data_IF_720643211365
#
_entry.id   IF_720643211365
#
_cell.length_a   1.000
_cell.length_b   1.000
_cell.length_c   1.000
_cell.angle_alpha   90.00
_cell.angle_beta   90.00
_cell.angle_gamma   90.00
#
_symmetry.space_group_name_H-M   'P 1'
#
loop_
_entity.id
_entity.type
_entity.pdbx_description
1 polymer ?
#
# COMPACT_ATOMS: atom_id res chain seq x y z
N UNK A 1 -6.08 -13.04 -16.55
CA UNK A 1 -6.03 -12.06 -15.82
C UNK A 1 -5.18 -13.16 -14.57
N UNK A 2 -4.20 -12.66 -14.59
CA UNK A 2 -3.29 -13.40 -13.09
C UNK A 2 -2.88 -12.23 -12.93
N UNK A 3 -3.10 -12.04 -11.35
CA UNK A 3 -3.00 -11.65 -10.06
C UNK A 3 -1.38 -12.84 -9.34
N UNK A 4 -0.51 -11.85 -9.27
CA UNK A 4 0.52 -12.78 -8.68
C UNK A 4 1.74 -12.18 -7.91
N UNK A 5 2.14 -12.43 -6.53
CA UNK A 5 3.25 -11.99 -6.21
C UNK A 5 4.22 -13.07 -5.76
N UNK A 6 5.01 -13.00 -5.99
CA UNK A 6 6.64 -13.89 -6.44
C UNK A 6 7.63 -13.03 -5.19
N UNK A 7 7.72 -13.99 -4.35
CA UNK A 7 9.15 -13.76 -3.21
C UNK A 7 10.39 -14.55 -4.29
N UNK A 8 11.26 -14.02 -3.64
CA UNK A 8 12.73 -14.64 -4.07
C UNK A 8 13.86 -14.23 -3.16
N UNK A 9 14.98 -15.46 -2.35
CA UNK A 9 15.80 -14.65 -2.05
C UNK A 9 17.62 -15.08 -2.29
N UNK A 10 18.23 -14.26 -2.29
CA UNK A 10 19.54 -14.71 -3.07
C UNK A 10 19.93 -15.50 -1.68
N UNK A 11 21.14 -17.24 -1.78
CA UNK A 11 20.93 -17.48 -0.91
C UNK A 11 22.81 -16.73 -0.29
N UNK A 12 23.68 -16.73 -1.62
CA UNK A 12 24.70 -16.28 -1.09
C UNK A 12 24.67 -15.19 -0.84
N UNK A 13 23.81 -14.25 -0.21
CA UNK A 13 24.35 -12.40 -0.28
C UNK A 13 22.62 -12.48 0.76
N UNK A 14 22.74 -11.83 1.65
CA UNK A 14 21.45 -11.15 2.93
C UNK A 14 20.12 -10.09 1.51
N UNK A 15 20.16 -10.24 0.51
CA UNK A 15 19.18 -9.49 -0.10
C UNK A 15 18.12 -10.61 -0.77
N UNK A 16 16.58 -9.79 -0.65
CA UNK A 16 15.60 -10.36 -1.03
C UNK A 16 15.08 -9.78 -2.22
N UNK A 17 14.43 -10.19 -2.44
CA UNK A 17 13.79 -9.67 -3.90
C UNK A 17 12.00 -10.02 -3.83
N UNK A 18 11.23 -9.29 -4.67
CA UNK A 18 9.81 -9.35 -4.77
C UNK A 18 9.34 -9.27 -6.13
N UNK A 19 8.89 -9.78 -6.73
CA UNK A 19 7.87 -9.28 -7.82
C UNK A 19 6.16 -9.37 -7.69
N UNK A 20 5.53 -8.45 -8.24
CA UNK A 20 4.23 -8.35 -8.38
C UNK A 20 3.57 -8.06 -9.55
N UNK A 21 2.55 -8.56 -9.91
CA UNK A 21 2.02 -8.32 -11.08
C UNK A 21 0.21 -8.03 -10.73
N UNK A 22 0.00 -7.14 -11.36
CA UNK A 22 -1.72 -7.38 -10.52
C UNK A 22 -2.52 -6.67 -11.95
N UNK A 23 -3.14 -8.02 -12.33
CA UNK A 23 -4.21 -7.58 -13.79
C UNK A 23 -5.49 -7.14 -13.29
N UNK A 24 -5.89 -8.33 -12.87
CA UNK A 24 -7.58 -8.41 -12.03
C UNK A 24 -7.54 -7.48 -11.29
N UNK A 25 -7.13 -7.49 -10.14
CA UNK A 25 -6.99 -6.45 -9.06
C UNK A 25 -6.82 -5.22 -9.98
N UNK A 26 -5.92 -4.80 -10.45
CA UNK A 26 -6.08 -3.62 -11.13
C UNK A 26 -7.28 -3.39 -12.00
N UNK A 27 -7.62 -4.22 -12.66
CA UNK A 27 -8.94 -3.64 -14.03
C UNK A 27 -10.14 -3.24 -12.84
N UNK A 28 -9.96 -4.31 -11.74
CA UNK A 28 -11.41 -3.88 -10.88
C UNK A 28 -11.27 -2.69 -10.04
N UNK A 29 -9.95 -1.69 -9.71
CA UNK A 29 -10.05 -0.30 -9.58
C UNK A 29 -10.55 0.32 -10.72
N UNK A 30 -10.00 0.15 -12.17
CA UNK A 30 -9.96 0.88 -13.04
C UNK A 30 -11.40 0.74 -13.66
N UNK A 31 -12.20 -0.16 -13.49
CA UNK A 31 -13.88 -0.33 -13.87
C UNK A 31 -14.92 0.46 -13.24
N UNK A 32 -14.17 0.85 -11.77
CA UNK A 32 -15.58 1.50 -11.14
C UNK A 32 -14.80 2.86 -10.83
N UNK A 33 -14.16 3.18 -11.64
CA UNK A 33 -13.28 4.91 -11.83
C UNK A 33 -12.86 5.37 -12.97
N UNK A 34 -13.51 6.42 -13.47
CA UNK A 34 -12.07 6.77 -15.01
C UNK A 34 -11.09 7.85 -14.17
N UNK A 35 -9.83 7.64 -14.40
CA UNK A 35 -9.03 8.17 -14.41
C UNK A 35 -8.05 8.94 -15.72
N UNK A 36 -7.48 9.94 -15.43
CA UNK A 36 -6.82 10.67 -16.90
C UNK A 36 -5.45 9.38 -16.53
N UNK A 37 -4.46 9.11 -17.30
CA UNK A 37 -3.48 8.21 -17.97
C UNK A 37 -2.61 8.50 -17.10
N UNK A 38 -2.21 10.01 -16.67
CA UNK A 38 -1.06 10.16 -15.47
C UNK A 38 -1.30 9.81 -13.70
N UNK A 39 -2.88 9.88 -13.54
CA UNK A 39 -3.12 9.22 -12.54
C UNK A 39 -3.46 7.70 -12.14
N UNK A 40 -3.63 7.04 -13.43
CA UNK A 40 -4.00 5.85 -13.23
C UNK A 40 -2.03 5.14 -13.15
N UNK A 41 -1.53 6.02 -14.12
CA UNK A 41 -0.17 5.77 -13.87
C UNK A 41 0.23 5.67 -12.06
N UNK A 42 0.19 6.63 -11.84
CA UNK A 42 0.39 6.92 -10.70
C UNK A 42 0.10 6.32 -9.33
N UNK A 43 -1.62 5.77 -9.65
CA UNK A 43 -1.94 4.94 -8.67
C UNK A 43 -1.64 3.56 -8.56
N UNK A 44 -1.80 2.99 -10.34
CA UNK A 44 -1.47 1.69 -10.15
C UNK A 44 0.38 1.54 -10.01
N UNK A 45 0.90 1.93 -10.07
CA UNK A 45 2.50 2.08 -9.24
C UNK A 45 2.49 1.89 -7.72
N UNK A 46 1.27 3.03 -6.98
CA UNK A 46 1.29 2.96 -5.32
C UNK A 46 0.52 1.78 -5.20
N UNK A 47 -0.12 0.88 -5.66
CA UNK A 47 -0.87 -0.75 -5.48
C UNK A 47 0.10 -1.47 -5.83
N UNK A 48 0.99 -1.37 -7.00
CA UNK A 48 2.41 -2.76 -7.10
C UNK A 48 3.02 -2.39 -5.75
N UNK A 49 3.74 -1.33 -5.22
CA UNK A 49 4.34 -0.82 -4.24
C UNK A 49 3.51 -1.62 -2.93
N UNK A 50 2.39 -1.18 -2.54
CA UNK A 50 1.59 -1.95 -1.31
C UNK A 50 1.82 -2.76 -1.38
N UNK A 51 1.55 -3.60 -2.42
CA UNK A 51 1.60 -5.05 -2.54
C UNK A 51 2.99 -5.84 -1.89
N UNK A 52 3.89 -5.51 -2.97
CA UNK A 52 5.54 -5.72 -2.43
C UNK A 52 5.59 -4.81 -0.71
N UNK A 53 5.17 -4.19 -0.36
CA UNK A 53 5.61 -3.45 1.21
C UNK A 53 5.13 -4.65 1.88
N UNK A 54 3.79 -4.58 1.71
CA UNK A 54 2.76 -5.55 2.80
C UNK A 54 3.16 -7.42 2.48
N UNK A 55 3.70 -7.73 1.66
CA UNK A 55 3.86 -9.10 1.81
C UNK A 55 4.95 -9.22 2.96
N UNK A 56 6.06 -8.46 3.01
CA UNK A 56 6.95 -8.93 4.88
C UNK A 56 6.95 -8.59 5.95
N UNK A 57 5.74 -8.29 5.72
CA UNK A 57 5.19 -7.64 6.82
C UNK A 57 4.51 -8.60 7.70
N UNK A 58 5.21 -9.19 9.01
CA UNK A 58 5.17 -10.02 10.14
C UNK A 58 3.62 -9.69 10.75
N UNK A 59 2.76 -8.79 10.42
CA UNK A 59 1.79 -8.21 10.79
C UNK A 59 0.64 -8.41 10.32
N UNK A 60 -0.67 -8.92 11.55
CA UNK A 60 -2.17 -8.91 11.21
C UNK A 60 -2.19 -7.81 11.17
N UNK A 61 -3.23 -7.28 9.69
CA UNK A 61 -3.44 -5.75 9.77
C UNK A 61 -3.73 -4.94 8.27
N UNK A 62 -3.54 -3.55 8.28
CA UNK A 62 -4.09 -3.12 6.96
C UNK A 62 -2.77 -2.21 6.81
N UNK A 63 -1.77 -2.34 5.59
CA UNK A 63 -0.71 -1.26 4.80
C UNK A 63 -1.40 -0.07 4.39
N UNK A 64 -1.40 0.75 4.48
CA UNK A 64 -2.42 1.63 4.36
C UNK A 64 -1.25 2.91 3.36
N UNK A 65 -1.15 3.41 2.17
CA UNK A 65 -0.25 3.85 0.94
C UNK A 65 -0.96 5.22 1.06
N UNK A 66 -0.92 6.68 1.53
CA UNK A 66 -1.38 7.52 1.37
C UNK A 66 -0.81 8.73 0.84
N UNK A 67 -1.09 9.32 -0.79
CA UNK A 67 -0.48 10.66 -1.11
C UNK A 67 -1.63 11.78 -1.20
N UNK A 68 -0.93 12.55 -0.20
CA UNK A 68 -1.66 14.43 0.12
C UNK A 68 -1.24 15.14 -0.81
N UNK A 69 -2.52 15.72 -2.06
CA UNK A 69 -1.58 16.82 -2.93
C UNK A 69 -1.77 18.38 -2.98
N UNK A 70 -1.45 18.85 -3.11
CA UNK A 70 -1.89 20.39 -3.01
C UNK A 70 -2.36 20.81 -4.28
N UNK A 71 -1.91 20.26 -5.53
CA UNK A 71 -2.30 20.35 -7.00
C UNK A 71 -3.41 20.03 -7.41
N UNK A 72 -4.09 19.82 -8.67
CA UNK A 72 -5.13 19.05 -9.37
C UNK A 72 -5.82 17.37 -8.48
N UNK A 73 -4.20 16.66 -8.20
CA UNK A 73 -4.76 15.58 -7.44
C UNK A 73 -4.71 16.00 -6.10
N UNK A 74 -6.03 15.35 -5.07
CA UNK A 74 -5.60 15.96 -3.86
C UNK A 74 -5.58 14.66 -3.07
N UNK A 75 -5.98 13.83 -3.35
CA UNK A 75 -5.56 12.43 -2.70
C UNK A 75 -5.50 11.01 -3.31
N UNK A 76 -4.63 10.26 -3.43
CA UNK A 76 -4.76 9.09 -3.33
C UNK A 76 -4.51 8.08 -2.04
N UNK A 77 -5.08 6.81 -2.10
CA UNK A 77 -4.95 5.22 -0.96
C UNK A 77 -5.22 4.70 -1.61
N UNK A 78 -4.09 3.39 -1.41
CA UNK A 78 -3.91 2.43 -1.51
C UNK A 78 -3.88 1.83 0.16
N UNK A 79 -5.08 0.64 -0.25
CA UNK A 79 -4.73 0.06 1.02
C UNK A 79 -4.29 -1.21 0.68
N UNK A 80 -3.99 -2.16 1.58
CA UNK A 80 -3.24 -3.86 1.10
C UNK A 80 -3.09 -4.26 2.29
N UNK A 81 -4.22 -5.54 2.50
CA UNK A 81 -4.74 -6.21 3.90
C UNK A 81 -3.29 -7.43 3.98
N UNK A 82 -3.10 -7.93 5.06
CA UNK A 82 -2.00 -9.19 4.94
C UNK A 82 -2.40 -10.27 4.00
N UNK A 83 -3.86 -10.46 3.66
CA UNK A 83 -3.69 -11.50 3.28
C UNK A 83 -3.69 -10.68 1.04
N UNK A 84 -3.20 -9.89 0.81
CA UNK A 84 -3.12 -9.36 -0.04
C UNK A 84 -4.37 -8.87 -1.07
N UNK A 85 -5.24 -8.71 0.14
CA UNK A 85 -6.84 -8.09 -0.46
C UNK A 85 -6.34 -6.41 -0.14
N UNK A 86 -6.98 -5.92 -1.65
CA UNK A 86 -6.72 -4.55 -1.87
C UNK A 86 -7.35 -3.81 -2.51
N UNK A 87 -7.48 -2.52 -1.85
CA UNK A 87 -7.93 -1.28 -2.83
C UNK A 87 -7.53 -0.08 -2.96
N UNK A 88 -7.86 0.72 -4.09
CA UNK A 88 -7.62 2.23 -4.15
C UNK A 88 -8.62 2.95 -4.39
N UNK A 89 -8.61 4.01 -4.47
CA UNK A 89 -8.55 5.45 -4.82
C UNK A 89 -7.89 6.63 -5.26
N UNK A 90 -8.72 7.26 -5.86
CA UNK A 90 -8.11 8.46 -5.90
C UNK A 90 -8.94 9.92 -6.15
N UNK A 91 -8.65 11.18 -5.61
CA UNK A 91 -9.41 12.10 -5.46
C UNK A 91 -8.57 13.41 -6.08
N UNK A 92 -9.85 14.01 -7.33
CA UNK A 92 -9.42 14.95 -8.16
C UNK A 92 -10.17 16.09 -7.46
N UNK A 93 -9.79 16.96 -8.23
CA UNK A 93 -10.35 18.49 -7.71
C UNK A 93 -11.30 18.54 -8.71
N UNK A 94 -12.62 19.18 -8.59
CA UNK A 94 -13.92 19.18 -9.42
C UNK A 94 -13.41 19.95 -10.51
N UNK A 95 -13.54 19.30 -11.66
CA UNK A 95 -12.86 20.50 -13.30
C UNK A 95 -11.84 20.54 -13.58
N UNK A 96 -11.20 19.94 -12.59
CA UNK A 96 -9.35 19.58 -12.84
C UNK A 96 -8.91 18.79 -14.05
N UNK A 97 -8.06 19.55 -15.04
CA UNK A 97 -7.40 18.85 -16.04
C UNK A 97 -6.08 18.74 -15.88
N UNK A 98 -5.58 17.26 -16.29
CA UNK A 98 -4.61 16.69 -16.02
C UNK A 98 -4.06 16.16 -17.47
N UNK A 99 -2.90 17.21 -18.16
CA UNK A 99 -2.29 16.90 -19.48
C UNK A 99 -1.66 15.58 -19.23
N UNK A 100 -1.67 15.15 -20.19
CA UNK A 100 -1.02 13.29 -20.91
C UNK A 100 0.38 13.57 -20.21
N UNK A 101 1.20 14.31 -20.20
CA UNK A 101 2.61 14.30 -19.75
C UNK A 101 2.49 14.65 -18.41
N UNK A 102 1.31 14.85 -17.60
CA UNK A 102 1.32 15.35 -16.27
C UNK A 102 2.77 14.79 -15.39
N UNK A 103 3.52 15.52 -14.70
CA UNK A 103 4.90 15.05 -13.87
C UNK A 103 4.06 14.45 -12.37
N UNK A 104 4.85 14.43 -11.67
CA UNK A 104 4.46 14.16 -10.16
C UNK A 104 4.24 15.08 -9.46
N UNK A 105 5.00 15.94 -9.73
CA UNK A 105 4.91 17.28 -8.97
C UNK A 105 3.96 18.38 -9.22
N UNK A 106 3.53 18.24 -10.80
CA UNK A 106 2.65 19.07 -11.32
C UNK A 106 1.16 18.49 -11.15
N UNK A 107 0.99 17.51 -10.79
CA UNK A 107 -0.65 16.65 -10.30
C UNK A 107 -0.05 17.34 -8.50
N UNK A 108 0.26 16.47 -7.86
CA UNK A 108 0.61 16.86 -6.13
C UNK A 108 1.20 17.39 -5.32
N UNK A 109 1.99 18.25 -6.27
CA UNK A 109 3.48 18.73 -5.46
C UNK A 109 3.42 20.46 -5.96
N UNK A 110 2.31 21.14 -6.41
CA UNK A 110 2.51 22.50 -6.95
C UNK A 110 3.46 23.30 -5.93
N UNK A 111 2.83 23.79 -4.88
CA UNK A 111 2.87 24.50 -4.01
C UNK A 111 3.95 24.19 -2.82
N UNK A 112 4.33 22.91 -3.11
CA UNK A 112 5.33 22.16 -2.30
C UNK A 112 4.84 21.70 -0.88
N UNK A 113 3.62 21.34 -1.00
CA UNK A 113 3.21 20.86 0.72
C UNK A 113 2.37 19.38 0.24
N UNK A 114 2.66 18.96 -0.45
CA UNK A 114 2.79 17.78 -0.97
C UNK A 114 3.04 16.28 -0.30
N UNK A 115 2.68 15.64 0.33
CA UNK A 115 2.97 14.42 1.88
C UNK A 115 2.84 13.50 1.18
N UNK A 116 3.90 12.34 1.55
CA UNK A 116 3.36 10.61 1.08
C UNK A 116 3.57 10.45 2.67
N UNK A 117 2.24 9.66 2.93
CA UNK A 117 2.37 8.53 4.40
C UNK A 117 2.49 7.14 4.16
N UNK A 118 2.96 6.15 5.10
CA UNK A 118 2.50 4.71 5.08
C UNK A 118 2.14 4.70 6.78
N UNK A 119 1.00 4.32 6.62
CA UNK A 119 0.34 3.58 7.96
C UNK A 119 0.60 2.68 8.10
N UNK A 120 0.61 2.13 9.23
CA UNK A 120 0.49 0.62 9.26
C UNK A 120 -0.66 0.17 10.29
N UNK A 121 -1.64 0.17 10.40
CA UNK A 121 -3.09 -0.41 10.82
C UNK A 121 -3.16 -1.86 11.33
N UNK A 122 -2.59 -2.10 12.83
CA UNK A 122 -2.95 -3.55 13.41
C UNK A 122 -4.81 -3.86 13.21
N UNK A 123 -5.29 -5.48 13.11
CA UNK A 123 -6.50 -5.52 12.83
C UNK A 123 -6.88 -5.64 14.50
N UNK A 124 -6.25 -6.11 15.30
CA UNK A 124 -6.46 -6.73 16.71
C UNK A 124 -5.73 -5.65 17.61
N UNK A 125 -6.56 -4.10 17.68
CA UNK A 125 -5.56 -2.96 18.34
C UNK A 125 -6.26 -3.24 19.78
N UNK A 126 -4.95 -3.36 20.70
CA UNK A 126 -5.19 -3.28 21.97
C UNK A 126 -5.96 -1.66 22.57
N UNK A 127 -6.69 -1.35 23.47
CA UNK A 127 -7.45 -0.21 24.17
C UNK A 127 -6.31 0.77 24.07
N UNK A 128 -6.32 2.00 23.78
CA UNK A 128 -5.54 2.74 23.20
C UNK A 128 -4.41 2.83 22.13
N UNK A 129 -4.30 1.57 21.60
CA UNK A 129 -3.03 1.42 20.44
C UNK A 129 -3.55 2.51 19.56
N UNK A 130 -2.57 3.41 18.91
CA UNK A 130 -2.47 4.11 17.98
C UNK A 130 -1.95 3.23 16.58
N UNK A 131 -2.72 3.26 15.34
CA UNK A 131 -1.54 2.59 14.38
C UNK A 131 -0.37 3.42 14.02
N UNK A 132 0.84 2.98 13.52
CA UNK A 132 2.25 3.66 13.45
C UNK A 132 1.88 4.04 11.83
N UNK A 133 2.53 5.79 11.81
CA UNK A 133 2.41 5.70 10.82
C UNK A 133 3.69 7.01 10.51
N UNK A 134 4.53 6.80 9.23
CA UNK A 134 5.41 7.34 8.88
C UNK A 134 5.07 8.63 7.52
N UNK A 135 5.48 9.89 7.86
CA UNK A 135 5.11 10.79 7.03
C UNK A 135 6.46 11.20 6.31
N UNK A 136 6.51 11.62 4.71
CA UNK A 136 7.67 12.16 4.30
C UNK A 136 6.96 13.42 3.04
N UNK A 137 7.61 14.42 2.98
CA UNK A 137 7.77 15.49 1.87
C UNK A 137 7.61 15.00 0.52
N UNK A 138 6.93 15.45 -0.45
CA UNK A 138 7.50 15.03 -1.96
C UNK A 138 8.64 15.68 -2.58
N UNK A 139 9.58 16.20 -1.44
CA UNK A 139 10.92 16.67 -1.85
C UNK A 139 12.03 16.39 -0.79
N UNK A 140 12.59 16.33 -1.66
CA UNK A 140 14.17 16.48 -0.53
C UNK A 140 15.10 17.48 -1.00
N UNK A 141 16.71 17.09 -0.55
CA UNK A 141 17.80 18.19 -0.22
C UNK A 141 17.92 18.73 -1.93
N UNK A 142 17.34 17.96 -3.06
CA UNK A 142 17.87 18.09 -4.18
C UNK A 142 16.81 18.52 -4.81
N UNK A 143 15.21 18.76 -4.75
CA UNK A 143 14.13 19.24 -5.05
C UNK A 143 13.12 18.10 -4.61
N UNK A 144 11.97 18.69 -5.70
CA UNK A 144 10.86 17.51 -5.74
C UNK A 144 11.29 16.21 -6.14
N UNK A 145 10.71 15.79 -6.04
CA UNK A 145 10.45 14.41 -6.31
C UNK A 145 10.17 13.84 -7.30
N UNK A 146 10.87 12.98 -8.27
CA UNK A 146 10.45 12.74 -9.85
C UNK A 146 9.43 12.14 -9.89
N UNK A 147 9.44 10.77 -9.08
CA UNK A 147 8.39 9.60 -9.54
C UNK A 147 8.04 9.00 -7.75
N UNK A 148 6.88 8.30 -8.09
CA UNK A 148 6.41 7.55 -7.06
C UNK A 148 7.58 5.80 -6.41
N UNK A 149 8.78 6.17 -7.16
CA UNK A 149 9.55 5.60 -6.54
C UNK A 149 10.73 6.09 -6.20
N UNK A 150 10.96 7.33 -6.19
CA UNK A 150 11.83 8.00 -5.61
C UNK A 150 11.21 8.48 -4.47
N UNK A 151 10.11 8.57 -4.01
CA UNK A 151 9.25 8.99 -3.17
C UNK A 151 9.35 7.59 -1.77
N UNK A 152 8.74 6.49 -2.36
CA UNK A 152 8.94 5.02 -1.92
C UNK A 152 10.53 5.25 -1.17
N UNK A 153 11.59 5.38 -1.96
CA UNK A 153 12.87 5.06 -1.35
C UNK A 153 13.36 5.97 -0.47
N UNK A 154 12.88 7.12 -0.51
CA UNK A 154 13.03 7.97 0.08
C UNK A 154 12.41 7.67 1.50
N UNK A 155 11.19 7.52 1.20
CA UNK A 155 10.81 7.01 2.52
C UNK A 155 11.22 5.97 3.26
N UNK A 156 11.90 4.85 2.70
CA UNK A 156 11.85 3.64 3.08
C UNK A 156 13.45 3.68 3.83
N UNK A 157 14.62 4.67 3.34
CA UNK A 157 15.47 5.57 3.55
C UNK A 157 15.37 6.52 5.08
N UNK A 158 14.58 6.98 4.63
CA UNK A 158 14.02 8.23 5.89
C UNK A 158 13.47 7.40 7.04
N UNK A 159 12.47 6.29 6.65
CA UNK A 159 11.53 6.53 7.85
C UNK A 159 12.00 4.56 8.33
N UNK A 160 12.12 3.76 7.48
CA UNK A 160 12.35 2.29 7.82
C UNK A 160 14.19 2.18 8.29
N UNK A 161 15.21 3.09 7.72
CA UNK A 161 16.23 2.47 7.67
C UNK A 161 16.86 1.55 6.86
N UNK A 162 15.91 1.28 5.46
CA UNK A 162 16.29 -0.19 5.08
C UNK A 162 16.72 0.31 3.34
N UNK A 163 17.87 -0.23 3.11
CA UNK A 163 18.19 -0.27 1.72
C UNK A 163 16.98 -1.34 0.53
N UNK A 164 16.50 -0.06 0.07
CA UNK A 164 15.67 -0.89 -0.90
C UNK A 164 15.04 -0.24 -2.04
N UNK A 165 15.51 -0.89 -3.10
CA UNK A 165 15.60 -0.13 -4.32
C UNK A 165 14.28 -0.93 -5.18
N UNK A 166 13.20 0.33 -5.76
CA UNK A 166 12.22 -0.09 -6.01
C UNK A 166 12.05 0.13 -7.71
N UNK A 167 11.18 -0.72 -8.63
CA UNK A 167 10.83 -0.98 -9.75
C UNK A 167 9.63 -0.60 -10.07
N UNK A 168 8.69 0.53 -10.56
CA UNK A 168 6.75 0.55 -10.49
C UNK A 168 7.02 0.72 -12.21
N UNK A 169 5.88 0.17 -12.37
CA UNK A 169 4.81 0.61 -13.97
C UNK A 169 3.69 0.47 -13.72
N UNK A 170 3.09 0.94 -14.27
CA UNK A 170 1.44 0.61 -14.43
C UNK A 170 1.16 1.46 -15.83
N UNK A 171 -0.57 0.90 -16.51
CA UNK A 171 -0.94 1.04 -17.68
C UNK A 171 -2.23 0.82 -17.66
N UNK A 172 -3.05 1.10 -18.50
CA UNK A 172 -4.87 0.50 -18.45
C UNK A 172 -4.91 -0.61 -18.13
N UNK A 173 -3.97 -1.38 -18.42
CA UNK A 173 -4.32 -3.47 -18.08
C UNK A 173 -3.70 -3.93 -16.94
N UNK A 174 -2.43 -3.46 -16.29
CA UNK A 174 -1.13 -4.08 -15.72
C UNK A 174 -0.70 -3.13 -14.54
N UNK A 175 -0.86 -3.36 -13.27
CA UNK A 175 0.04 -2.82 -12.32
C UNK A 175 1.49 -3.79 -11.98
N UNK A 176 2.33 -3.42 -12.01
CA UNK A 176 3.84 -4.42 -11.58
C UNK A 176 4.94 -3.68 -11.01
N UNK A 177 5.41 -4.42 -10.46
CA UNK A 177 6.73 -3.62 -9.55
C UNK A 177 7.75 -4.66 -9.50
N UNK A 178 8.97 -4.90 -9.10
CA UNK A 178 10.10 -5.47 -8.37
C UNK A 178 10.20 -4.51 -7.49
N UNK A 179 10.79 -5.66 -6.19
CA UNK A 179 11.50 -4.91 -5.43
C UNK A 179 12.55 -5.43 -4.83
N UNK A 180 13.57 -4.44 -4.31
CA UNK A 180 15.11 -5.42 -4.13
C UNK A 180 15.17 -4.90 -2.50
N UNK A 181 15.56 -5.55 -1.60
CA UNK A 181 15.80 -5.19 -0.31
C UNK A 181 16.85 -5.72 0.22
N UNK A 182 17.69 -5.38 1.15
CA UNK A 182 19.26 -5.48 1.57
C UNK A 182 18.54 -5.91 3.04
N UNK A 183 18.59 -7.17 3.83
CA UNK A 183 18.52 -7.81 4.83
C UNK A 183 19.24 -7.25 6.09
N UNK A 184 18.65 -6.80 6.95
CA UNK A 184 20.34 -6.46 8.48
C UNK A 184 21.06 -8.01 7.95
N UNK A 185 22.32 -7.55 8.34
CA UNK A 185 23.55 -8.96 8.92
C UNK A 185 23.33 -9.08 10.28
N UNK A 186 22.25 -8.41 10.86
CA UNK A 186 21.96 -9.22 12.16
C UNK A 186 20.40 -8.93 13.07
N UNK A 187 20.16 -10.12 13.33
CA UNK A 187 19.09 -10.18 14.40
C UNK A 187 18.69 -9.10 15.45
N UNK A 188 17.68 -8.55 15.45
CA UNK A 188 17.65 -7.50 16.37
C UNK A 188 18.31 -7.77 18.01
N UNK A 189 18.84 -6.52 18.36
CA UNK A 189 19.22 -6.27 19.78
C UNK A 189 21.30 -6.63 19.67
N UNK A 190 21.55 -5.09 19.76
CA UNK A 190 22.99 -5.35 20.20
C UNK A 190 24.29 -4.82 19.44
N UNK A 191 24.05 -3.48 18.96
CA UNK A 191 24.60 -2.48 18.20
C UNK A 191 26.32 -2.29 19.55
N UNK A 192 26.86 -2.36 19.45
CA UNK A 192 27.89 -2.13 20.13
C UNK A 192 29.06 -2.69 20.95
N UNK A 193 29.09 -4.06 20.83
CA UNK A 193 30.03 -5.08 21.58
C UNK A 193 31.18 -5.69 20.62
N UNK A 194 32.44 -5.32 20.97
CA UNK A 194 33.27 -6.27 20.42
C UNK A 194 33.60 -7.52 20.35
N UNK A 195 33.41 -8.76 19.24
CA UNK A 195 33.44 -9.69 19.47
C UNK A 195 32.31 -11.01 18.79
N UNK A 196 31.15 -10.57 18.76
CA UNK A 196 30.13 -10.94 17.70
C UNK A 196 30.63 -11.65 16.32
N UNK A 197 30.03 -12.76 16.05
CA UNK A 197 30.53 -13.06 14.60
C UNK A 197 29.21 -12.54 13.78
N UNK A 198 29.70 -12.16 12.39
CA UNK A 198 28.55 -11.80 11.90
C UNK A 198 27.21 -12.53 11.66
N UNK A 199 25.80 -12.43 11.37
CA UNK A 199 24.88 -13.69 11.51
C UNK A 199 25.10 -14.11 10.17
N UNK A 200 24.69 -15.66 10.72
CA UNK A 200 25.22 -16.58 9.99
C UNK A 200 23.91 -17.05 9.07
N UNK A 201 22.14 -16.70 10.24
CA UNK A 201 21.39 -17.18 9.67
C UNK A 201 20.41 -16.32 8.60
N UNK A 202 20.02 -16.60 7.56
CA UNK A 202 18.94 -15.89 6.42
C UNK A 202 17.69 -15.81 6.92
N UNK A 203 16.55 -14.99 6.18
CA UNK A 203 15.12 -14.53 6.77
C UNK A 203 14.15 -15.58 7.22
N UNK A 204 15.09 -16.60 6.69
CA UNK A 204 13.78 -18.22 6.84
C UNK A 204 14.49 -18.99 8.79
N UNK A 205 15.43 -18.14 9.64
CA UNK A 205 16.14 -18.73 10.39
C UNK A 205 17.21 -19.72 9.98
N UNK A 206 17.54 -20.33 8.77
CA UNK A 206 18.71 -20.90 8.49
C UNK A 206 19.77 -20.91 8.33
N UNK A 207 20.92 -21.51 8.07
CA UNK A 207 22.43 -20.72 7.97
C UNK A 207 22.28 -20.55 6.58
N UNK A 208 22.82 -19.27 6.16
CA UNK A 208 23.82 -18.82 5.05
C UNK A 208 24.30 -20.53 4.95
N UNK A 209 25.06 -20.38 3.49
CA UNK A 209 25.73 -21.58 3.23
C UNK A 209 27.41 -21.92 3.84
N UNK A 210 28.21 -22.80 4.40
CA UNK A 210 29.19 -23.01 5.10
C UNK A 210 30.30 -22.77 3.79
N UNK A 211 29.89 -22.73 3.02
CA UNK A 211 30.89 -22.11 1.97
C UNK A 211 30.51 -20.33 1.21
N UNK A 212 29.65 -20.24 1.95
CA UNK A 212 29.65 -18.63 1.46
C UNK A 212 31.08 -18.03 2.16
N UNK A 213 31.74 -17.81 1.80
CA UNK A 213 33.46 -17.31 1.96
C UNK A 213 33.25 -15.83 1.64
N UNK A 214 33.22 -15.49 2.83
CA UNK A 214 33.39 -13.82 3.19
C UNK A 214 31.97 -12.76 2.30
N UNK A 215 31.06 -12.99 2.75
CA UNK A 215 29.58 -12.17 2.69
C UNK A 215 30.38 -11.11 1.19
N UNK A 216 29.49 -11.56 0.13
CA UNK A 216 29.89 -10.67 -0.77
C UNK A 216 29.06 -9.61 -1.19
N UNK A 217 29.78 -8.63 -0.85
CA UNK A 217 29.03 -6.89 -0.45
C UNK A 217 28.72 -6.55 -1.62
N UNK A 218 29.54 -7.14 -2.59
CA UNK A 218 29.32 -6.70 -3.92
C UNK A 218 28.17 -7.28 -4.69
N UNK A 219 27.69 -8.31 -4.11
CA UNK A 219 26.35 -8.46 -4.98
C UNK A 219 24.91 -8.17 -4.73
N UNK A 220 25.44 -7.07 -3.29
CA UNK A 220 23.58 -6.39 -3.84
C UNK A 220 23.80 -4.95 -4.56
N UNK A 221 25.37 -4.46 -4.87
CA UNK A 221 25.24 -3.66 -5.67
C UNK A 221 25.50 -4.31 -7.27
N UNK A 222 25.48 -5.47 -7.37
CA UNK A 222 25.79 -6.06 -8.53
C UNK A 222 24.17 -6.36 -8.75
N UNK A 223 23.24 -6.88 -7.98
CA UNK A 223 21.91 -7.37 -8.51
C UNK A 223 20.91 -5.88 -8.80
N UNK A 224 21.34 -4.67 -7.85
CA UNK A 224 20.46 -3.11 -8.29
C UNK A 224 21.11 -3.23 -9.42
N UNK A 225 22.72 -3.31 -9.81
CA UNK A 225 23.07 -2.71 -11.40
C UNK A 225 22.08 -3.45 -12.15
N UNK A 226 22.21 -4.94 -12.16
CA UNK A 226 21.25 -5.76 -12.73
C UNK A 226 19.84 -5.45 -13.18
N UNK A 227 19.26 -4.86 -11.79
CA UNK A 227 17.77 -4.61 -11.74
C UNK A 227 17.58 -2.80 -12.41
N UNK A 228 18.70 -2.32 -12.74
CA UNK A 228 18.35 -1.05 -13.18
C UNK A 228 18.50 -1.09 -14.63
N UNK A 229 18.78 -2.54 -15.08
CA UNK A 229 18.32 -2.64 -16.99
C UNK A 229 17.29 -2.80 -16.85
N UNK A 230 16.02 -2.95 -16.47
CA UNK A 230 15.09 -3.50 -16.31
C UNK A 230 13.92 -2.36 -16.35
N UNK A 231 13.27 -2.14 -18.01
CA UNK A 231 12.49 -1.54 -18.21
C UNK A 231 11.01 -1.45 -17.98
N UNK A 232 10.28 -0.63 -18.04
CA UNK A 232 9.13 -0.20 -17.92
C UNK A 232 8.31 -1.51 -18.89
N UNK A 233 8.54 -1.67 -19.89
CA UNK A 233 7.43 -2.25 -21.37
C UNK A 233 7.82 -3.88 -20.82
N UNK A 234 8.89 -3.93 -20.51
CA UNK A 234 9.18 -5.29 -19.62
C UNK A 234 8.69 -5.69 -18.46
N UNK A 235 8.48 -5.23 -17.28
CA UNK A 235 7.44 -5.26 -16.47
C UNK A 235 6.39 -5.29 -16.58
N UNK A 236 5.83 -4.50 -17.35
CA UNK A 236 4.18 -5.01 -18.21
C UNK A 236 3.50 -5.76 -18.71
N UNK A 237 4.59 -6.52 -19.74
CA UNK A 237 4.53 -7.28 -20.82
C UNK A 237 4.71 -8.90 -20.24
N UNK A 238 5.85 -8.83 -19.62
CA UNK A 238 6.70 -10.37 -19.04
C UNK A 238 6.16 -11.07 -17.74
N UNK A 239 6.10 -12.40 -17.63
CA UNK A 239 5.67 -13.03 -16.88
C UNK A 239 7.08 -13.09 -15.63
N UNK A 240 6.47 -13.18 -14.39
CA UNK A 240 7.60 -13.06 -12.88
C UNK A 240 8.80 -13.91 -13.04
N UNK A 241 8.71 -15.10 -13.91
CA UNK A 241 9.42 -15.51 -13.76
C UNK A 241 10.55 -15.33 -15.06
N UNK A 242 9.78 -15.28 -15.87
CA UNK A 242 10.82 -14.65 -17.53
C UNK A 242 11.95 -13.38 -17.35
N UNK A 243 11.12 -12.71 -16.01
CA UNK A 243 11.89 -11.34 -15.47
C UNK A 243 12.71 -11.91 -14.57
N UNK A 244 12.55 -12.49 -13.81
CA UNK A 244 13.85 -13.00 -12.68
C UNK A 244 14.82 -14.33 -13.18
N UNK A 245 14.46 -14.66 -14.55
CA UNK A 245 15.46 -15.89 -14.93
C UNK A 245 15.87 -14.77 -16.29
N UNK A 246 15.84 -13.23 -16.73
CA UNK A 246 16.48 -12.62 -18.13
C UNK A 246 17.25 -11.79 -16.58
N UNK A 247 16.85 -11.37 -15.52
CA UNK A 247 17.89 -10.35 -14.63
C UNK A 247 19.15 -11.23 -14.19
N UNK A 248 18.58 -12.22 -13.53
CA UNK A 248 19.71 -13.12 -12.53
C UNK A 248 20.13 -14.32 -12.99
N UNK A 249 20.04 -14.75 -14.60
CA UNK A 249 20.25 -16.22 -14.48
C UNK A 249 21.88 -16.42 -14.14
N UNK A 250 22.45 -15.80 -14.31
CA UNK A 250 23.58 -15.83 -13.49
C UNK A 250 24.25 -16.47 -11.97
N UNK A 251 22.94 -15.68 -11.29
CA UNK A 251 23.11 -15.69 -9.76
C UNK A 251 22.26 -17.55 -9.62
N UNK A 252 21.53 -17.55 -10.50
CA UNK A 252 20.43 -18.50 -10.56
C UNK A 252 21.39 -19.95 -10.10
N UNK A 253 22.42 -20.07 -11.52
CA UNK A 253 22.99 -21.09 -11.53
C UNK A 253 24.63 -21.29 -10.57
N UNK A 254 25.12 -20.09 -10.35
CA UNK A 254 26.24 -19.88 -9.71
C UNK A 254 26.13 -19.48 -8.08
N UNK A 255 25.08 -18.65 -7.69
CA UNK A 255 25.00 -18.63 -5.93
C UNK A 255 23.82 -18.71 -5.46
N UNK A 256 22.35 -19.26 -6.31
CA UNK A 256 21.78 -19.99 -5.70
C UNK A 256 20.48 -18.68 -5.76
N UNK A 257 19.29 -18.89 -6.35
CA UNK A 257 18.27 -18.23 -6.12
C UNK A 257 16.92 -18.87 -5.20
N UNK A 258 16.78 -18.91 -4.25
CA UNK A 258 15.33 -19.70 -3.51
C UNK A 258 13.92 -19.02 -4.23
N UNK A 259 13.04 -19.46 -4.65
CA UNK A 259 12.06 -18.91 -5.06
C UNK A 259 10.77 -19.48 -4.18
N UNK A 260 9.79 -18.51 -3.39
CA UNK A 260 8.51 -19.16 -2.76
C UNK A 260 7.36 -19.07 -3.62
N UNK A 261 6.71 -19.88 -2.74
CA UNK A 261 5.49 -19.86 -3.82
C UNK A 261 4.64 -18.81 -3.69
N UNK A 262 3.94 -18.60 -4.95
CA UNK A 262 3.58 -17.30 -5.28
C UNK A 262 2.25 -17.08 -4.27
N UNK A 263 1.74 -15.47 -3.67
CA UNK A 263 0.73 -15.30 -3.18
C UNK A 263 0.12 -14.46 -4.41
N UNK A 264 -1.20 -14.24 -3.77
CA UNK A 264 -2.64 -14.23 -4.76
C UNK A 264 -3.15 -12.55 -4.54
N UNK A 265 -2.73 -11.85 -4.83
CA UNK A 265 -3.32 -10.63 -4.30
C UNK A 265 -4.86 -10.58 -5.14
N UNK A 266 -5.63 -9.86 -4.37
CA UNK A 266 -7.19 -9.42 -5.24
C UNK A 266 -7.89 -8.24 -4.87
N UNK A 267 -8.62 -7.91 -5.56
CA UNK A 267 -9.26 -6.64 -5.07
C UNK A 267 -10.48 -7.18 -3.77
N UNK A 268 -10.33 -6.24 -2.90
CA UNK A 268 -11.18 -6.37 -1.84
C UNK A 268 -11.94 -4.94 -1.25
N UNK A 269 -12.87 -4.77 -1.32
CA UNK A 269 -13.44 -3.73 -0.81
C UNK A 269 -14.67 -4.17 0.67
N UNK A 270 -14.05 -3.22 1.99
CA UNK A 270 -14.51 -3.91 3.08
C UNK A 270 -16.21 -2.24 3.85
N UNK A 271 -16.45 -1.64 2.74
CA UNK A 271 -17.78 -1.36 2.57
C UNK A 271 -18.62 -2.24 2.76
N UNK A 272 -19.44 -1.49 3.69
CA UNK A 272 -21.24 -2.27 3.86
C UNK A 272 -21.97 -1.02 5.05
N UNK A 273 -23.35 -0.83 4.64
CA UNK A 273 -24.40 -0.44 4.95
C UNK A 273 -23.89 0.37 6.40
N UNK A 274 -23.83 -0.78 7.61
CA UNK A 274 -23.37 -0.50 8.76
C UNK A 274 -22.33 0.37 8.97
N UNK A 275 -20.96 0.09 8.26
CA UNK A 275 -20.04 1.15 7.84
C UNK A 275 -20.42 2.69 7.36
N UNK A 276 -21.39 2.61 6.49
CA UNK A 276 -21.72 4.23 6.30
C UNK A 276 -22.81 4.53 7.00
N UNK A 277 -23.32 4.04 7.57
CA UNK A 277 -24.13 4.30 8.91
C UNK A 277 -23.58 4.87 9.91
N UNK A 278 -22.51 4.25 10.44
CA UNK A 278 -21.63 4.57 11.26
C UNK A 278 -20.73 5.85 11.01
N UNK A 279 -20.42 5.98 9.55
CA UNK A 279 -19.94 7.66 9.19
C UNK A 279 -21.03 8.11 8.88
N UNK A 280 -22.46 8.17 9.04
CA UNK A 280 -23.47 9.48 8.93
C UNK A 280 -23.75 9.86 10.63
N UNK A 281 -23.09 8.87 11.34
CA UNK A 281 -23.41 9.59 12.79
C UNK A 281 -22.41 10.26 13.10
N UNK A 282 -21.63 10.13 12.63
CA UNK A 282 -20.18 11.27 12.96
C UNK A 282 -20.59 12.21 12.29
N UNK A 283 -21.24 12.87 11.60
CA UNK A 283 -21.78 13.94 11.10
C UNK A 283 -22.48 14.58 12.17
N UNK A 284 -23.58 14.17 12.40
CA UNK A 284 -24.46 14.21 13.55
C UNK A 284 -25.74 14.27 12.70
N UNK A 285 -27.13 14.32 13.70
CA UNK A 285 -28.38 14.80 12.98
C UNK A 285 -28.64 15.67 12.24
N UNK A 286 -28.77 16.83 12.95
CA UNK A 286 -28.71 17.98 12.10
C UNK A 286 -28.53 18.09 10.83
N UNK A 287 -27.59 17.53 10.52
CA UNK A 287 -26.67 17.80 9.51
C UNK A 287 -27.50 16.80 8.59
N UNK A 288 -27.85 15.38 9.28
CA UNK A 288 -28.69 14.54 8.08
C UNK A 288 -30.05 14.68 7.65
N UNK A 289 -30.41 15.71 8.76
CA UNK A 289 -32.13 16.26 8.64
C UNK A 289 -32.09 17.50 7.32
N UNK A 290 -31.09 18.49 7.23
CA UNK A 290 -30.89 19.07 6.50
C UNK A 290 -30.78 18.43 5.08
N UNK A 291 -29.59 17.51 4.79
CA UNK A 291 -29.68 16.49 3.61
C UNK A 291 -31.18 15.69 3.37
N UNK A 292 -31.68 15.17 3.94
CA UNK A 292 -32.67 14.64 3.76
C UNK A 292 -34.28 15.67 3.11
N UNK A 293 -34.28 16.94 4.30
CA UNK A 293 -35.19 17.97 3.53
C UNK A 293 -34.57 18.82 1.93
N UNK A 294 -33.09 18.77 1.57
CA UNK A 294 -32.70 19.08 -0.04
C UNK A 294 -32.85 17.83 -0.75
N UNK A 295 -32.25 17.06 -0.49
CA UNK A 295 -32.07 16.05 -1.17
C UNK A 295 -33.59 14.76 -1.46
N UNK A 296 -34.80 15.50 -1.37
CA UNK A 296 -35.71 14.89 -1.93
C UNK A 296 -36.26 13.13 -0.87
N UNK A 297 -36.07 13.78 0.04
CA UNK A 297 -35.92 12.95 1.55
C UNK A 297 -34.94 11.23 1.50
N UNK A 298 -34.03 11.10 0.94
CA UNK A 298 -32.72 10.13 1.23
C UNK A 298 -31.54 11.30 1.22
N UNK A 299 -30.42 10.29 1.84
CA UNK A 299 -29.30 10.42 1.93
C UNK A 299 -28.36 9.35 0.82
N UNK A 300 -27.64 9.83 -0.26
CA UNK A 300 -27.29 8.96 -1.28
C UNK A 300 -25.38 9.08 -0.90
N UNK A 301 -24.94 7.84 -0.81
CA UNK A 301 -23.52 7.57 -0.39
C UNK A 301 -22.89 7.23 -1.35
N UNK A 302 -21.81 7.07 -1.93
CA UNK A 302 -21.03 6.21 -3.21
C UNK A 302 -19.80 6.12 -2.40
N UNK A 303 -19.68 4.38 -2.14
CA UNK A 303 -18.42 4.42 -1.76
C UNK A 303 -17.09 4.87 -2.61
N UNK A 304 -16.31 5.49 -2.49
CA UNK A 304 -14.95 5.55 -3.32
C UNK A 304 -14.05 4.50 -3.67
N UNK A 305 -13.83 3.39 -2.99
CA UNK A 305 -13.09 2.65 -3.25
C UNK A 305 -13.23 1.38 -4.37
N UNK A 306 -14.94 1.45 -4.21
CA UNK A 306 -15.19 0.26 -4.96
C UNK A 306 -16.97 0.23 -6.08
N UNK A 307 -16.96 1.81 -5.85
CA UNK A 307 -18.64 2.46 -6.80
C UNK A 307 -19.65 1.93 -5.80
N UNK A 308 -19.68 1.27 -4.88
CA UNK A 308 -21.26 0.34 -4.27
C UNK A 308 -21.92 1.88 -4.01
N UNK A 309 -23.03 1.87 -4.31
CA UNK A 309 -24.07 2.85 -4.01
C UNK A 309 -25.22 2.45 -2.54
N UNK A 310 -24.64 3.34 -1.55
CA UNK A 310 -25.96 3.48 -0.59
C UNK A 310 -26.73 4.15 -0.43
N UNK A 311 -27.97 4.08 -0.39
CA UNK A 311 -29.44 5.26 -0.10
C UNK A 311 -29.78 4.80 1.39
N UNK A 312 -30.15 5.53 1.93
CA UNK A 312 -31.10 5.78 3.22
C UNK A 312 -31.69 6.48 3.09
N UNK A 313 -33.27 6.33 3.80
CA UNK A 313 -34.42 6.87 3.89
C UNK A 313 -34.53 7.83 5.23
N UNK A 314 -35.28 8.49 5.31
CA UNK A 314 -35.69 9.36 6.50
C UNK A 314 -35.77 8.11 7.75
N UNK A 315 -36.61 7.06 7.69
CA UNK A 315 -36.55 5.76 8.59
C UNK A 315 -34.96 5.41 8.74
N UNK A 316 -34.40 4.99 7.94
CA UNK A 316 -33.32 4.67 8.43
C UNK A 316 -32.28 5.36 8.80
N UNK A 317 -32.36 6.92 8.38
CA UNK A 317 -31.28 7.84 9.43
C UNK A 317 -32.51 8.05 10.54
N UNK A 318 -33.21 8.27 11.44
CA UNK A 318 -33.95 7.80 12.07
C UNK A 318 -33.42 7.23 13.57
N UNK A 319 -33.47 6.04 12.81
CA UNK A 319 -33.17 4.13 13.07
C UNK A 319 -31.33 4.73 13.61
N UNK A 320 -30.58 5.50 12.89
CA UNK A 320 -29.01 5.38 13.12
C UNK A 320 -28.85 6.63 14.20
N UNK A 321 -29.62 7.32 14.44
CA UNK A 321 -29.60 7.96 16.11
C UNK A 321 -30.69 7.47 17.17
N UNK A 322 -31.92 6.43 16.85
CA UNK A 322 -32.60 6.07 17.76
C UNK A 322 -31.73 4.63 18.98
N UNK A 323 -30.74 4.11 18.31
CA UNK A 323 -29.71 3.46 19.19
C UNK A 323 -29.35 3.37 20.10
N UNK A 324 -28.60 5.17 20.54
CA UNK A 324 -28.36 5.72 22.12
C UNK A 324 -29.23 5.82 22.51
N UNK A 325 -30.63 6.15 22.10
CA UNK A 325 -31.61 6.48 22.91
C UNK A 325 -32.28 5.40 23.57
N UNK A 326 -32.16 4.42 23.12
CA UNK A 326 -32.79 3.17 24.20
C UNK A 326 -31.85 2.88 25.18
N UNK A 327 -30.91 2.87 24.90
CA UNK A 327 -30.09 2.64 25.78
C UNK A 327 -29.70 3.79 27.43
N UNK A 328 -29.84 4.95 26.82
CA UNK A 328 -30.09 5.85 27.39
C UNK A 328 -31.90 5.87 28.53
N UNK A 329 -32.88 5.29 27.85
CA UNK A 329 -33.99 5.11 28.08
C UNK A 329 -34.26 4.26 28.98
N UNK A 330 -33.54 2.97 28.90
CA UNK A 330 -33.28 1.67 29.87
C UNK A 330 -32.71 2.29 31.68
N UNK A 331 -33.48 3.52 31.85
CA UNK A 331 -33.27 3.39 33.53
C UNK A 331 -33.62 1.88 34.02
N UNK A 332 -32.77 1.40 34.91
CA UNK A 332 -32.97 0.48 35.60
C UNK A 332 -34.23 0.67 35.94
N UNK A 333 -35.56 0.08 36.28
CA UNK A 333 -37.02 -0.15 37.06
C UNK A 333 -36.37 -0.33 38.42
N UNK A 334 -36.73 1.11 38.88
CA UNK A 334 -36.59 1.29 40.02
C UNK A 334 -36.91 0.45 41.11
N UNK A 335 -36.18 -0.39 41.95
CA UNK A 335 -36.64 -1.87 42.50
C UNK A 335 -37.72 -1.76 43.30
N UNK A 336 -38.68 -1.95 42.63
CA UNK A 336 -40.09 -2.09 42.96
C UNK A 336 -40.49 -3.96 43.63
N UNK A 337 -39.85 -3.94 44.93
CA UNK A 337 -40.42 -5.40 45.44
C UNK A 337 -41.85 -5.53 45.49
N UNK A 338 -42.10 -7.02 44.70
CA UNK A 338 -43.37 -7.85 45.24
C UNK A 338 -42.16 -9.55 45.57
#
# INVERSE_FOLDING_TARGET
MTDELKKFVFDAAPVRGELVRLEGTWQEVLRRRHYPAPVRGLLGEMMAAAALLSANLKFNGALIMQLHGDGPLRMLVVECNSDLSMRATAKLVDGAQIADDATLASMVNMHGHGRFAITLDPQDKLPGQQPYQGIVPLSDEHGPLASMTAVLEHYMQTSEQLDTRLWLAADDKVASGMLLQRLPSYGGAMEGQPGHAPAEVGETGQPLREDAHGQDLDTWERVCQLGATLRQDELLQQPIDTLIKRLYWEEMEHAGIRMFEPALPRFRCSCSRLRVGAMLRTLGQEEIDDILQEGGGKVEIDCEFCGQHYAFDAVDCAQLFAQDTVVQGVQSASGQRH
#
